data_IF_841722636325
#
_entry.id   IF_841722636325
#
_cell.length_a   1.000
_cell.length_b   1.000
_cell.length_c   1.000
_cell.angle_alpha   90.00
_cell.angle_beta   90.00
_cell.angle_gamma   90.00
#
_symmetry.space_group_name_H-M   'P 1'
#
loop_
_entity.id
_entity.type
_entity.pdbx_description
1 polymer ?
#
# COMPACT_ATOMS: atom_id res chain seq x y z
N UNK A 1 8.01 -12.41 8.05
CA UNK A 1 7.25 -12.26 7.14
C UNK A 1 7.08 -10.88 7.31
N UNK A 2 6.26 -9.97 5.60
CA UNK A 2 6.13 -9.00 5.62
C UNK A 2 4.92 -9.27 4.75
N UNK A 3 3.96 -8.10 5.34
CA UNK A 3 2.69 -7.93 4.38
C UNK A 3 2.02 -6.58 4.62
N UNK A 4 1.57 -6.45 3.23
CA UNK A 4 0.80 -4.99 3.24
C UNK A 4 -1.25 -5.34 2.65
N UNK A 5 -1.79 -4.26 3.27
CA UNK A 5 -2.89 -4.94 3.34
C UNK A 5 -3.38 -3.39 3.08
N UNK A 6 -3.95 -2.82 1.49
CA UNK A 6 -4.59 -2.05 1.15
C UNK A 6 -6.48 -2.39 1.41
N UNK A 7 -7.08 -1.57 1.85
CA UNK A 7 -8.61 -1.75 1.71
C UNK A 7 -8.87 -0.27 1.72
N UNK A 8 -9.84 0.08 0.67
CA UNK A 8 -10.70 0.81 -0.11
C UNK A 8 -11.92 0.61 -0.70
N UNK A 9 -12.69 1.62 -0.80
CA UNK A 9 -13.91 1.20 -1.83
C UNK A 9 -13.92 0.63 -3.24
N UNK A 10 -12.98 -0.02 -3.40
CA UNK A 10 -12.55 -1.44 -4.80
C UNK A 10 -12.54 -2.47 -4.20
N UNK A 11 -12.22 -2.40 -2.91
CA UNK A 11 -12.19 -4.16 -2.12
C UNK A 11 -11.07 -4.05 -1.17
N UNK A 12 -10.55 -4.95 -0.87
CA UNK A 12 -9.30 -5.18 0.11
C UNK A 12 -7.95 -6.15 -0.50
N UNK A 13 -6.92 -5.67 -0.74
CA UNK A 13 -5.74 -6.63 -1.68
C UNK A 13 -4.69 -6.16 -0.77
N UNK A 14 -4.40 -7.65 -0.42
CA UNK A 14 -3.62 -8.58 0.35
C UNK A 14 -2.38 -8.39 -0.32
N UNK A 15 -1.09 -7.94 0.18
CA UNK A 15 0.17 -8.37 -0.64
C UNK A 15 1.61 -8.98 0.68
N UNK A 16 1.58 -10.34 0.23
CA UNK A 16 2.61 -10.78 1.12
C UNK A 16 3.96 -11.08 0.15
N UNK A 17 5.19 -10.52 1.41
CA UNK A 17 6.34 -10.66 0.46
C UNK A 17 6.83 -12.33 1.38
N UNK A 18 7.61 -13.21 -0.35
CA UNK A 18 7.81 -14.27 0.34
C UNK A 18 9.54 -14.34 -0.17
N UNK A 19 10.22 -14.43 0.99
CA UNK A 19 11.25 -15.14 0.19
C UNK A 19 11.81 -15.83 -0.62
N UNK A 20 12.47 -16.03 -1.26
CA UNK A 20 12.86 -16.95 -2.68
C UNK A 20 14.19 -17.60 -2.15
N UNK A 21 14.57 -19.07 -1.66
CA UNK A 21 15.77 -19.27 -2.17
C UNK A 21 16.56 -19.74 -2.87
N UNK A 22 17.38 -19.14 -3.15
CA UNK A 22 17.75 -19.47 -4.53
C UNK A 22 19.16 -20.50 -4.45
N UNK A 23 19.15 -21.57 -4.96
CA UNK A 23 20.42 -22.79 -4.64
C UNK A 23 21.46 -22.22 -5.88
N UNK A 24 22.51 -21.30 -4.93
CA UNK A 24 23.62 -21.05 -5.73
C UNK A 24 24.75 -22.17 -6.51
N UNK A 25 25.00 -22.29 -7.11
CA UNK A 25 25.55 -23.45 -7.74
C UNK A 25 27.14 -23.17 -7.54
N UNK A 26 27.23 -21.71 -7.56
CA UNK A 26 28.77 -21.07 -7.38
C UNK A 26 28.56 -20.64 -6.26
N UNK A 27 29.95 -20.84 -5.47
CA UNK A 27 29.76 -20.67 -3.89
C UNK A 27 30.62 -18.58 -3.92
N UNK A 28 30.61 -18.14 -4.62
CA UNK A 28 30.94 -16.84 -4.63
C UNK A 28 30.33 -15.31 -4.84
N UNK A 29 29.28 -15.87 -4.39
CA UNK A 29 28.41 -14.70 -4.72
C UNK A 29 27.37 -14.69 -3.23
N UNK A 30 27.71 -14.58 -2.10
CA UNK A 30 27.16 -14.73 -0.61
C UNK A 30 26.47 -13.06 -0.96
N UNK A 31 25.40 -13.08 -1.56
CA UNK A 31 24.14 -11.89 -0.73
C UNK A 31 23.50 -11.71 -1.74
N UNK A 32 22.22 -12.44 -2.27
CA UNK A 32 20.66 -11.86 -2.85
C UNK A 32 19.68 -13.02 -2.24
N UNK A 33 19.07 -12.53 -1.14
CA UNK A 33 17.41 -13.02 -0.59
C UNK A 33 16.73 -12.43 -2.00
N UNK A 34 16.62 -13.12 -3.15
CA UNK A 34 15.53 -12.74 -3.92
C UNK A 34 14.17 -12.47 -2.85
N UNK A 35 13.74 -11.85 -2.85
CA UNK A 35 12.39 -11.72 -2.67
C UNK A 35 11.24 -11.09 -3.49
N UNK A 36 9.64 -12.03 -3.87
CA UNK A 36 8.71 -11.33 -4.69
C UNK A 36 7.56 -10.96 -3.88
N UNK A 37 6.92 -10.37 -3.91
CA UNK A 37 5.56 -10.09 -3.39
C UNK A 37 4.33 -10.93 -4.27
N UNK A 38 3.65 -11.32 -3.48
CA UNK A 38 2.41 -12.49 -3.49
C UNK A 38 1.25 -11.54 -3.37
N UNK A 39 0.08 -11.63 -4.40
CA UNK A 39 -1.16 -11.20 -3.86
C UNK A 39 -1.93 -12.32 -3.91
N UNK A 40 -2.50 -11.92 -2.19
CA UNK A 40 -3.63 -13.38 -2.07
C UNK A 40 -5.07 -12.84 -2.78
N UNK A 41 -5.70 -13.93 -3.18
CA UNK A 41 -6.60 -13.73 -4.02
C UNK A 41 -7.05 -13.43 -5.72
N UNK A 42 -5.99 -14.26 -5.90
CA UNK A 42 -5.80 -14.14 -7.51
C UNK A 42 -6.56 -15.55 -8.12
N UNK A 43 -6.84 -14.97 -9.62
CA UNK A 43 -7.41 -16.49 -10.29
C UNK A 43 -6.54 -17.27 -10.53
N UNK A 44 -6.38 -18.36 -11.06
CA UNK A 44 -5.69 -19.09 -12.77
C UNK A 44 -5.69 -18.24 -13.58
N UNK A 45 -4.39 -18.12 -13.94
CA UNK A 45 -3.79 -17.17 -14.74
C UNK A 45 -3.42 -16.25 -14.65
N UNK A 46 -4.24 -15.32 -13.65
CA UNK A 46 -3.48 -13.86 -12.98
C UNK A 46 -1.85 -13.82 -12.53
N UNK A 47 -1.30 -13.05 -12.73
CA UNK A 47 -0.55 -12.81 -12.52
C UNK A 47 -0.02 -10.96 -11.60
N UNK A 48 0.41 -10.97 -10.15
CA UNK A 48 0.26 -9.59 -9.67
C UNK A 48 1.73 -8.99 -10.48
N UNK A 49 1.22 -7.68 -11.11
CA UNK A 49 2.13 -6.95 -11.40
C UNK A 49 3.13 -6.13 -10.09
N UNK A 50 4.30 -6.78 -10.21
CA UNK A 50 5.54 -6.44 -9.38
C UNK A 50 6.29 -5.05 -8.83
N UNK A 51 5.74 -4.28 -10.16
CA UNK A 51 6.03 -2.69 -10.47
C UNK A 51 4.73 -1.81 -9.20
N UNK A 52 3.47 -2.39 -9.47
CA UNK A 52 2.23 -1.87 -8.71
C UNK A 52 2.38 -2.09 -7.18
N UNK A 53 3.14 -2.86 -7.02
CA UNK A 53 3.71 -2.81 -5.68
C UNK A 53 4.44 -2.01 -4.44
N UNK A 54 5.21 -1.80 -5.99
CA UNK A 54 6.76 -1.13 -5.65
C UNK A 54 6.06 0.49 -5.77
N UNK A 55 5.02 0.49 -6.63
CA UNK A 55 4.24 2.05 -6.34
C UNK A 55 3.72 2.39 -5.81
N UNK A 56 3.14 1.08 -4.91
CA UNK A 56 2.17 1.20 -3.59
C UNK A 56 2.97 1.91 -2.27
N UNK A 57 4.35 1.26 -2.29
CA UNK A 57 5.54 1.68 -1.43
C UNK A 57 6.50 2.79 -1.20
N UNK A 58 6.77 2.92 -2.48
CA UNK A 58 7.06 4.48 -2.80
C UNK A 58 6.33 5.66 -2.69
N UNK A 59 4.39 5.18 -2.65
CA UNK A 59 3.62 6.15 -2.34
C UNK A 59 4.10 6.01 -0.85
N UNK A 60 3.73 5.34 -0.23
CA UNK A 60 3.52 5.38 1.43
C UNK A 60 4.55 5.99 1.98
N UNK A 61 5.93 5.68 1.21
CA UNK A 61 7.18 6.44 2.32
C UNK A 61 7.24 8.03 1.72
N UNK A 62 6.14 8.66 0.70
CA UNK A 62 6.04 9.89 0.24
C UNK A 62 5.39 10.39 0.73
N UNK A 63 4.43 9.82 1.63
CA UNK A 63 3.06 10.63 2.41
C UNK A 63 3.68 11.63 3.21
N UNK A 64 3.46 13.18 2.79
CA UNK A 64 3.85 13.70 3.79
C UNK A 64 3.06 14.85 4.48
N UNK A 65 3.07 15.18 5.65
CA UNK A 65 2.05 16.30 6.38
C UNK A 65 1.91 17.49 5.73
N UNK A 66 1.07 18.02 5.24
CA UNK A 66 0.93 19.51 4.69
C UNK A 66 0.40 20.52 5.99
N UNK A 67 -0.08 19.95 6.59
CA UNK A 67 -0.69 20.72 8.17
C UNK A 67 -1.16 19.86 9.07
N UNK A 68 -0.90 20.22 10.62
CA UNK A 68 -1.60 19.13 11.36
C UNK A 68 -2.90 20.04 12.04
N UNK A 69 -4.25 19.21 11.99
CA UNK A 69 -5.09 19.84 12.14
C UNK A 69 -5.89 19.40 13.87
N UNK A 70 -5.02 19.18 14.89
CA UNK A 70 -4.83 18.80 15.81
C UNK A 70 -5.03 17.07 16.28
N UNK A 71 -4.99 17.10 17.30
CA UNK A 71 -4.99 15.47 18.21
C UNK A 71 -6.60 15.24 18.79
N UNK A 72 -7.65 16.25 18.78
CA UNK A 72 -8.64 15.80 18.89
C UNK A 72 -10.28 15.03 17.03
N UNK A 73 -10.28 14.33 17.88
CA UNK A 73 -10.93 13.63 16.79
C UNK A 73 -12.54 14.79 16.17
N UNK A 74 -12.54 14.55 14.97
CA UNK A 74 -13.57 14.93 14.74
C UNK A 74 -14.45 14.22 13.44
N UNK A 75 -16.03 14.00 13.57
CA UNK A 75 -16.83 13.41 12.80
C UNK A 75 -16.28 13.34 11.24
N UNK A 76 -16.14 14.93 11.16
CA UNK A 76 -15.96 14.97 9.47
C UNK A 76 -14.60 14.90 9.15
N UNK A 77 -13.90 14.44 9.73
CA UNK A 77 -12.40 13.78 9.45
C UNK A 77 -12.54 12.36 8.60
N UNK A 78 -13.63 12.04 8.66
CA UNK A 78 -14.19 10.88 8.29
C UNK A 78 -13.03 9.46 8.57
N UNK A 79 -12.47 9.76 9.76
CA UNK A 79 -11.64 8.35 10.00
C UNK A 79 -12.31 7.38 10.58
N UNK A 80 -13.33 7.43 11.00
CA UNK A 80 -14.43 6.12 11.25
C UNK A 80 -14.76 5.64 10.16
N UNK A 81 -14.59 5.89 9.08
CA UNK A 81 -14.80 5.53 7.98
C UNK A 81 -14.19 5.69 6.62
N UNK A 82 -13.22 5.31 6.89
CA UNK A 82 -11.93 5.47 6.21
C UNK A 82 -12.30 5.78 4.16
N UNK A 83 -11.84 6.28 3.65
CA UNK A 83 -11.90 5.64 2.35
C UNK A 83 -10.95 4.98 1.72
N UNK A 84 -9.82 4.85 2.39
CA UNK A 84 -8.50 4.04 2.38
C UNK A 84 -8.39 3.52 3.60
N UNK A 85 -7.41 2.43 3.81
CA UNK A 85 -7.11 2.14 4.86
C UNK A 85 -5.65 1.19 4.38
N UNK A 86 -4.34 1.66 4.64
CA UNK A 86 -3.12 0.68 4.47
C UNK A 86 -2.78 0.52 5.83
N UNK A 87 -2.23 -1.18 6.23
CA UNK A 87 -1.85 -1.97 6.77
C UNK A 87 -0.43 -2.72 6.53
N UNK A 88 0.62 -2.22 7.07
CA UNK A 88 2.00 -2.10 7.01
C UNK A 88 2.09 -3.55 8.74
N UNK A 89 2.72 -4.61 8.28
CA UNK A 89 3.14 -5.65 8.87
C UNK A 89 4.60 -5.96 8.68
N UNK A 90 5.57 -6.09 9.38
CA UNK A 90 7.00 -6.09 9.33
C UNK A 90 7.34 -6.23 11.06
N UNK A 91 8.12 -7.88 10.78
CA UNK A 91 9.15 -8.02 11.61
C UNK A 91 8.05 -8.05 13.19
N UNK A 92 6.71 -8.10 13.15
CA UNK A 92 5.42 -8.65 14.20
C UNK A 92 5.34 -7.50 14.41
N UNK A 93 5.84 -6.13 13.88
CA UNK A 93 4.78 -4.94 14.52
C UNK A 93 3.90 -4.33 13.35
N UNK A 94 2.68 -3.33 13.50
CA UNK A 94 2.07 -3.50 12.34
C UNK A 94 1.56 -2.10 12.66
N UNK A 95 1.40 -1.35 11.51
CA UNK A 95 1.58 0.13 11.45
C UNK A 95 0.39 0.33 10.45
N UNK A 96 -0.59 1.52 10.84
CA UNK A 96 -2.16 1.72 9.93
C UNK A 96 -1.92 3.12 9.86
N UNK A 97 -2.10 3.39 8.18
CA UNK A 97 -2.44 4.67 7.38
C UNK A 97 -4.03 5.10 7.11
N UNK A 98 -4.51 5.60 7.83
CA UNK A 98 -5.81 6.17 7.15
C UNK A 98 -5.71 6.93 6.65
N UNK A 99 -6.88 7.14 5.29
CA UNK A 99 -7.16 8.09 4.79
C UNK A 99 -8.23 8.26 5.17
N UNK A 100 -8.81 9.99 5.28
CA UNK A 100 -10.28 10.23 5.84
C UNK A 100 -11.20 10.59 4.58
N UNK A 101 -11.63 11.75 4.89
CA UNK A 101 -12.49 12.52 4.21
C UNK A 101 -11.98 13.70 3.16
N UNK A 102 -11.99 14.52 2.39
CA UNK A 102 -11.25 15.21 1.84
C UNK A 102 -11.95 16.52 2.58
N UNK A 103 -10.79 17.48 2.22
CA UNK A 103 -10.43 18.46 2.56
C UNK A 103 -9.74 19.87 1.77
N UNK A 104 -10.79 20.31 1.17
CA UNK A 104 -10.28 21.35 -0.02
C UNK A 104 -9.75 20.32 -1.15
N UNK A 105 -8.05 20.75 -1.91
CA UNK A 105 -7.81 19.81 -2.66
C UNK A 105 -6.85 18.50 -1.78
N UNK A 106 -6.62 18.23 -0.20
CA UNK A 106 -5.79 17.53 0.22
C UNK A 106 -6.89 16.70 0.96
N UNK A 107 -6.42 15.71 1.60
CA UNK A 107 -7.08 14.66 2.78
C UNK A 107 -6.97 14.47 3.49
N UNK A 108 -7.43 14.36 4.95
CA UNK A 108 -6.99 14.51 6.21
C UNK A 108 -6.63 12.56 6.60
N UNK A 109 -5.49 12.28 6.89
CA UNK A 109 -5.24 11.19 7.23
C UNK A 109 -5.11 11.21 8.72
N UNK A 110 -4.84 10.08 9.62
CA UNK A 110 -4.52 9.13 10.39
C UNK A 110 -3.36 8.30 10.69
N UNK A 111 -1.84 8.21 10.83
CA UNK A 111 -1.39 7.01 11.34
C UNK A 111 -1.44 6.83 12.80
N UNK A 112 -1.24 5.21 12.71
CA UNK A 112 -0.97 4.24 14.03
C UNK A 112 0.02 5.07 14.77
N UNK A 113 0.87 5.69 14.57
CA UNK A 113 2.41 6.22 14.76
C UNK A 113 2.20 7.40 15.59
N UNK A 114 1.03 8.59 15.45
CA UNK A 114 0.85 9.52 16.20
C UNK A 114 -0.48 10.30 16.41
N UNK A 115 -0.78 10.72 17.66
CA UNK A 115 -1.52 11.53 17.87
C UNK A 115 -2.68 12.34 17.02
N UNK A 116 -1.52 12.91 16.09
CA UNK A 116 -2.34 13.95 15.42
C UNK A 116 -3.43 13.33 14.13
N UNK A 117 -4.68 14.36 13.96
CA UNK A 117 -5.08 14.30 12.54
C UNK A 117 -4.28 15.26 11.88
N UNK A 118 -4.08 14.88 10.40
CA UNK A 118 -3.29 15.73 9.73
C UNK A 118 -3.49 15.71 8.14
N UNK A 119 -3.48 17.01 7.56
CA UNK A 119 -4.18 17.09 6.13
C UNK A 119 -2.38 16.57 5.43
N UNK A 120 -2.96 15.64 4.12
CA UNK A 120 -1.68 15.01 3.45
C UNK A 120 -2.22 15.59 1.82
N UNK A 121 -1.39 15.47 1.11
CA UNK A 121 -1.44 15.83 -0.40
C UNK A 121 -2.35 14.53 -0.76
N UNK A 122 -3.37 14.99 -2.08
CA UNK A 122 -4.27 14.17 -2.45
C UNK A 122 -3.38 13.61 -3.69
N UNK A 123 -2.32 13.89 -4.05
CA UNK A 123 -1.44 12.88 -5.11
C UNK A 123 -0.43 11.94 -4.48
N UNK A 124 0.02 11.90 -3.01
CA UNK A 124 0.32 10.96 -2.03
C UNK A 124 -0.54 9.93 -2.08
N UNK A 125 -1.99 9.97 -2.21
CA UNK A 125 -2.64 9.75 -0.99
C UNK A 125 -4.28 8.89 -2.28
N UNK A 126 -4.12 9.53 -3.20
CA UNK A 126 -5.32 9.08 -4.21
C UNK A 126 -5.36 7.83 -4.80
N UNK A 127 -3.84 7.36 -5.09
CA UNK A 127 -4.34 5.95 -5.42
C UNK A 127 -4.09 4.79 -4.52
N UNK A 128 -4.77 5.33 -3.18
CA UNK A 128 -4.72 4.58 -2.01
C UNK A 128 -5.94 4.41 -2.44
N UNK A 129 -6.83 5.75 -2.59
CA UNK A 129 -8.42 5.55 -3.05
C UNK A 129 -8.78 4.92 -4.25
N UNK A 130 -8.11 4.97 -4.63
CA UNK A 130 -8.59 4.47 -6.65
C UNK A 130 -8.20 3.20 -6.98
N UNK A 131 -7.21 2.74 -6.35
CA UNK A 131 -6.46 1.29 -6.89
C UNK A 131 -7.42 0.50 -6.97
N UNK A 132 -7.77 -0.35 -7.83
CA UNK A 132 -8.68 -1.28 -8.40
C UNK A 132 -7.73 -2.95 -8.55
N UNK A 133 -8.64 -3.89 -8.26
CA UNK A 133 -7.67 -5.24 -8.78
C UNK A 133 -6.93 -5.22 -9.94
N UNK A 134 -7.54 -4.88 -11.11
CA UNK A 134 -6.78 -4.76 -12.78
C UNK A 134 -5.61 -3.77 -12.16
N UNK A 135 -5.43 -3.02 -11.55
CA UNK A 135 -4.21 -2.10 -11.27
C UNK A 135 -3.05 -2.99 -11.05
N UNK A 136 -3.03 -3.94 -10.48
CA UNK A 136 -2.31 -5.07 -9.73
C UNK A 136 -1.94 -6.27 -10.58
N UNK A 137 -2.42 -6.91 -11.52
CA UNK A 137 -2.40 -7.79 -12.60
C UNK A 137 -1.84 -7.18 -13.99
N UNK A 138 -0.74 -7.78 -13.65
CA UNK A 138 0.45 -8.09 -14.67
C UNK A 138 -0.94 -8.16 -16.09
N UNK A 139 -0.51 -6.82 -16.90
CA UNK A 139 -1.00 -6.95 -18.46
C UNK A 139 -0.69 -7.61 -19.28
N UNK A 140 -1.26 -8.32 -19.87
CA UNK A 140 -0.81 -9.02 -20.91
C UNK A 140 -0.47 -7.88 -22.28
N UNK A 141 0.87 -8.82 -22.57
CA UNK A 141 1.47 -7.87 -23.61
C UNK A 141 0.07 -7.74 -25.15
N UNK A 142 -0.16 -6.50 -25.31
CA UNK A 142 -1.11 -6.39 -26.61
C UNK A 142 -0.19 -7.53 -27.95
N UNK A 143 -0.74 -8.52 -27.89
CA UNK A 143 -0.29 -8.57 -29.33
C UNK A 143 -0.50 -7.66 -30.71
N UNK A 144 0.73 -7.33 -30.47
CA UNK A 144 0.99 -6.51 -32.15
C UNK A 144 0.71 -7.43 -32.99
N UNK A 145 -0.28 -7.02 -33.70
CA UNK A 145 -0.82 -7.91 -34.83
C UNK A 145 -0.75 -7.32 -36.19
#
# INVERSE_FOLDING_TARGET
MTKITLKNGNGEFVFEKKEIEVESEDEETTDLSNSEWLMVGLSEGESLDQSSVSAILSRVSSVRMTSPLGKTAKATYGIIAPQAALTYEVAGKTYTLLVGAKLGENYVAKSSESDYYVEVSSYTVQSFIDNSLDNFLQKKPEDEG
#
